data_IF_929823647653
#
_entry.id   IF_929823647653
#
_cell.length_a   1.000
_cell.length_b   1.000
_cell.length_c   1.000
_cell.angle_alpha   90.00
_cell.angle_beta   90.00
_cell.angle_gamma   90.00
#
_symmetry.space_group_name_H-M   'P 1'
#
loop_
_entity.id
_entity.type
_entity.pdbx_description
1 polymer ?
#
# COMPACT_ATOMS: atom_id res chain seq x y z
N UNK A 1 -6.36 -24.62 4.54
CA UNK A 1 -7.56 -25.20 3.88
C UNK A 1 -7.57 -23.35 3.98
N UNK A 2 -7.83 -22.97 2.66
CA UNK A 2 -8.61 -21.93 2.23
C UNK A 2 -10.00 -21.68 1.63
N UNK A 3 -10.83 -20.89 2.03
CA UNK A 3 -12.23 -21.23 1.78
C UNK A 3 -12.74 -22.60 1.47
N UNK A 4 -12.37 -23.09 2.51
CA UNK A 4 -12.77 -25.11 2.03
C UNK A 4 -12.00 -25.64 1.28
N UNK A 5 -11.22 -25.22 0.65
CA UNK A 5 -9.97 -26.03 -0.51
C UNK A 5 -8.74 -25.75 0.11
N UNK A 6 -7.99 -26.98 0.25
CA UNK A 6 -6.66 -27.43 0.75
C UNK A 6 -5.41 -26.22 -0.88
N UNK A 7 -5.07 -25.48 -0.19
CA UNK A 7 -4.03 -24.62 -0.91
C UNK A 7 -2.25 -24.47 -0.33
N UNK A 8 -1.92 -24.76 -0.99
CA UNK A 8 0.17 -24.70 -0.77
C UNK A 8 0.05 -23.61 0.61
N UNK A 9 0.53 -23.58 1.39
CA UNK A 9 1.32 -22.12 2.59
C UNK A 9 1.88 -21.22 1.38
N UNK A 10 2.47 -21.87 0.52
CA UNK A 10 3.13 -20.13 -0.06
C UNK A 10 2.19 -19.28 -0.72
N UNK A 11 1.47 -20.01 -1.43
CA UNK A 11 0.22 -19.86 -2.27
C UNK A 11 -0.51 -18.66 -0.98
N UNK A 12 -0.99 -19.17 -0.06
CA UNK A 12 -2.02 -18.97 0.65
C UNK A 12 -1.38 -17.81 1.63
N UNK A 13 0.13 -17.83 2.04
CA UNK A 13 0.89 -16.63 2.24
C UNK A 13 1.27 -15.39 1.42
N UNK A 14 1.05 -15.71 0.19
CA UNK A 14 1.15 -14.48 -1.42
C UNK A 14 -0.08 -14.02 -1.24
N UNK A 15 -1.27 -14.40 -1.55
CA UNK A 15 -2.58 -14.36 -1.10
C UNK A 15 -2.93 -13.64 -0.23
N UNK A 16 -2.61 -13.54 0.96
CA UNK A 16 -2.67 -12.87 2.59
C UNK A 16 -1.65 -11.61 1.82
N UNK A 17 -0.51 -11.30 1.74
CA UNK A 17 0.12 -10.25 1.27
C UNK A 17 -0.04 -9.41 -0.10
N UNK A 18 -0.89 -9.87 -0.81
CA UNK A 18 -1.28 -9.31 -2.30
C UNK A 18 -2.32 -8.85 -1.30
N UNK A 19 -3.68 -9.42 -0.75
CA UNK A 19 -4.80 -8.93 -0.32
C UNK A 19 -4.98 -7.43 0.58
N UNK A 20 -3.18 -7.47 1.66
CA UNK A 20 -3.05 -6.89 2.48
C UNK A 20 -2.54 -5.11 1.64
N UNK A 21 -1.73 -5.63 0.29
CA UNK A 21 -1.32 -5.00 -0.37
C UNK A 21 -2.08 -3.92 -1.03
N UNK A 22 -3.40 -4.85 -1.45
CA UNK A 22 -4.28 -4.18 -2.42
C UNK A 22 -5.10 -2.84 -1.22
N UNK A 23 -5.43 -3.61 -0.09
CA UNK A 23 -6.43 -2.56 0.80
C UNK A 23 -5.34 -1.54 1.12
N UNK A 24 -4.30 -1.42 1.16
CA UNK A 24 -2.90 -0.52 1.95
C UNK A 24 -3.19 0.31 0.70
N UNK A 25 -3.10 -0.06 -0.73
CA UNK A 25 -3.26 0.85 -1.61
C UNK A 25 -4.37 1.73 -1.12
N UNK A 26 -5.75 1.05 -1.48
CA UNK A 26 -6.90 1.65 -1.66
C UNK A 26 -7.10 2.63 -0.09
N UNK A 27 -6.53 2.77 1.22
CA UNK A 27 -6.24 3.35 2.02
C UNK A 27 -5.79 4.56 1.91
N UNK A 28 -4.57 4.98 1.35
CA UNK A 28 -3.36 5.89 0.84
C UNK A 28 -4.37 6.67 -0.31
N UNK A 29 -5.67 5.98 -1.25
CA UNK A 29 -6.30 7.62 -1.75
C UNK A 29 -7.64 7.77 -1.23
N UNK A 30 -7.91 6.89 0.16
CA UNK A 30 -9.18 7.30 0.61
C UNK A 30 -8.36 8.56 1.69
N UNK A 31 -7.27 8.32 2.32
CA UNK A 31 -6.63 9.35 3.30
C UNK A 31 -6.74 10.34 2.40
N UNK A 32 -6.02 10.69 1.23
CA UNK A 32 -5.94 11.77 0.52
C UNK A 32 -6.98 12.78 0.30
N UNK A 33 -8.34 11.75 0.19
CA UNK A 33 -9.41 12.60 -0.40
C UNK A 33 -10.40 12.90 0.75
N UNK A 34 -9.84 12.47 2.11
CA UNK A 34 -10.04 12.73 3.42
C UNK A 34 -9.14 13.75 3.89
N UNK A 35 -8.15 14.68 2.88
CA UNK A 35 -7.38 15.87 3.45
C UNK A 35 -6.32 15.39 4.57
N UNK A 36 -6.17 13.69 4.75
CA UNK A 36 -5.50 13.42 5.57
C UNK A 36 -3.48 13.02 5.13
N UNK A 37 -3.20 13.23 5.99
CA UNK A 37 -0.84 12.91 5.62
C UNK A 37 -1.55 11.65 5.08
N UNK A 38 -0.67 11.42 3.65
CA UNK A 38 -0.48 9.84 3.60
C UNK A 38 0.78 9.56 3.99
N UNK A 39 1.21 8.71 4.62
CA UNK A 39 2.50 7.87 4.53
C UNK A 39 3.13 7.17 3.54
N UNK A 40 4.25 7.54 3.12
CA UNK A 40 5.38 6.95 2.48
C UNK A 40 5.49 5.31 2.90
N UNK A 41 4.22 4.82 2.02
CA UNK A 41 4.73 2.80 2.53
C UNK A 41 6.00 2.14 1.64
N UNK A 42 5.70 2.52 0.31
CA UNK A 42 6.26 1.61 -1.24
C UNK A 42 7.19 2.52 -1.11
N UNK A 43 8.17 3.81 -0.75
CA UNK A 43 8.82 4.63 -0.81
C UNK A 43 7.80 6.17 -0.48
N UNK A 44 8.95 7.33 -0.15
CA UNK A 44 8.63 8.67 -0.11
C UNK A 44 7.36 8.94 -0.68
N UNK A 45 5.90 9.34 -0.21
CA UNK A 45 4.43 10.34 -0.89
C UNK A 45 5.29 11.92 -0.83
N UNK A 46 4.34 11.67 -2.18
CA UNK A 46 4.64 13.30 -2.74
C UNK A 46 4.87 14.42 -1.86
N UNK A 47 3.95 14.09 -0.63
CA UNK A 47 3.73 15.37 0.14
C UNK A 47 5.56 14.99 1.28
N UNK A 48 6.16 14.05 1.50
CA UNK A 48 7.19 13.92 2.02
C UNK A 48 8.78 14.01 1.46
N UNK A 49 8.26 14.21 -0.15
CA UNK A 49 9.29 14.65 -1.06
C UNK A 49 9.58 15.78 -0.52
N UNK A 50 8.67 17.06 -0.77
CA UNK A 50 8.59 18.12 -0.49
C UNK A 50 8.97 18.62 0.82
N UNK A 51 8.52 17.66 2.24
CA UNK A 51 8.84 18.14 3.26
C UNK A 51 10.67 17.87 3.60
N UNK A 52 10.97 16.56 2.75
CA UNK A 52 12.91 16.63 2.66
C UNK A 52 13.42 17.83 1.71
N UNK A 53 12.58 18.54 1.07
CA UNK A 53 13.19 20.07 0.23
C UNK A 53 13.78 19.07 -1.01
N UNK A 54 13.19 18.01 -1.46
CA UNK A 54 13.33 17.41 -2.53
C UNK A 54 12.23 17.15 -3.52
N UNK A 55 12.37 17.64 -4.89
CA UNK A 55 11.30 17.53 -5.87
C UNK A 55 10.84 15.67 -6.01
N UNK A 56 9.61 15.45 -5.79
CA UNK A 56 9.23 14.17 -6.43
C UNK A 56 9.78 13.63 -7.51
N UNK A 57 10.32 12.26 -7.70
CA UNK A 57 10.18 12.04 -9.08
C UNK A 57 9.23 12.25 -10.06
N UNK A 58 9.89 12.70 -11.46
CA UNK A 58 8.89 12.68 -12.47
C UNK A 58 8.07 11.57 -13.13
N UNK A 59 6.77 11.48 -13.06
CA UNK A 59 6.20 10.42 -13.85
C UNK A 59 6.44 10.01 -15.25
#
# INVERSE_FOLDING_TARGET
>A
VFFGRPMPNSIFLMTLINHQNHHRGQMTVLMRQAGLTVPGVYGPAKEEWATAGMEAPKM
#
